data_IF_159230310992
#
_entry.id   IF_159230310992
#
_cell.length_a   1.000
_cell.length_b   1.000
_cell.length_c   1.000
_cell.angle_alpha   90.00
_cell.angle_beta   90.00
_cell.angle_gamma   90.00
#
_symmetry.space_group_name_H-M   'P 1'
#
loop_
_entity.id
_entity.type
_entity.pdbx_description
1 polymer ?
#
# COMPACT_ATOMS: atom_id res chain seq x y z
N UNK A 1 3.10 -20.98 -6.24
CA UNK A 1 3.74 -20.68 -5.48
C UNK A 1 2.70 -19.37 -4.85
N UNK A 2 2.41 -19.17 -3.75
CA UNK A 2 1.50 -18.40 -2.98
C UNK A 2 1.90 -17.14 -3.30
N UNK A 3 2.01 -16.28 -3.48
CA UNK A 3 2.21 -14.66 -3.69
C UNK A 3 1.51 -13.76 -2.44
N UNK A 4 2.00 -14.02 -1.26
CA UNK A 4 1.85 -13.31 -0.04
C UNK A 4 1.01 -12.04 -0.32
N UNK A 5 -0.02 -11.96 -0.14
CA UNK A 5 -0.96 -10.71 -0.37
C UNK A 5 -0.11 -9.26 0.12
N UNK A 6 1.18 -9.55 1.06
CA UNK A 6 1.60 -8.73 1.37
C UNK A 6 2.91 -8.11 0.30
N UNK A 7 3.36 -8.95 -0.53
CA UNK A 7 4.55 -8.61 -1.87
C UNK A 7 3.73 -7.96 -2.78
N UNK A 8 2.84 -7.90 -3.04
CA UNK A 8 2.07 -6.96 -4.19
C UNK A 8 1.96 -5.69 -3.63
N UNK A 9 1.84 -5.18 -2.58
CA UNK A 9 1.68 -4.20 -2.10
C UNK A 9 3.41 -3.41 -1.88
N UNK A 10 4.33 -3.94 -1.70
CA UNK A 10 5.92 -3.89 -1.73
C UNK A 10 5.90 -3.64 -3.14
N UNK A 11 5.74 -4.15 -4.19
CA UNK A 11 5.82 -4.00 -5.56
C UNK A 11 5.20 -2.87 -6.40
N UNK A 12 3.20 -2.92 -5.92
CA UNK A 12 2.97 -1.77 -5.97
C UNK A 12 2.73 -0.38 -6.08
N UNK A 13 3.55 -0.03 -4.62
CA UNK A 13 4.37 1.20 -4.07
C UNK A 13 5.62 0.94 -5.11
N UNK A 14 6.53 -0.11 -5.29
CA UNK A 14 7.75 -0.12 -6.15
C UNK A 14 8.26 0.60 -7.29
N UNK A 15 6.55 0.74 -7.68
CA UNK A 15 7.21 2.36 -8.62
C UNK A 15 7.82 3.89 -8.94
N UNK A 16 8.03 4.39 -9.32
CA UNK A 16 9.20 5.56 -9.06
C UNK A 16 8.02 7.28 -8.17
N UNK A 17 7.55 6.43 -7.58
CA UNK A 17 5.95 7.47 -6.52
C UNK A 17 6.97 6.96 -5.31
N UNK A 18 7.73 8.31 -4.69
CA UNK A 18 7.87 8.16 -3.24
C UNK A 18 6.89 8.77 -2.22
N UNK A 19 6.02 8.97 -3.00
CA UNK A 19 4.55 9.81 -2.31
C UNK A 19 3.21 9.83 -2.77
N UNK A 20 2.66 9.43 -2.36
CA UNK A 20 0.99 9.10 -2.35
C UNK A 20 0.02 9.22 -1.65
N UNK A 21 -0.86 9.74 -2.01
CA UNK A 21 -2.31 10.07 -1.36
C UNK A 21 -2.61 8.54 -0.74
N UNK A 22 -3.51 9.14 0.48
CA UNK A 22 -4.10 7.24 1.03
C UNK A 22 -5.14 7.00 0.18
N UNK A 23 -5.61 7.62 -1.05
CA UNK A 23 -6.94 7.53 -1.92
C UNK A 23 -6.06 6.48 -3.14
N UNK A 24 -4.95 7.49 -3.86
CA UNK A 24 -4.53 6.54 -4.46
C UNK A 24 -3.77 5.11 -4.41
N UNK A 25 -2.82 5.07 -2.80
CA UNK A 25 -2.44 3.88 -2.45
C UNK A 25 -3.55 2.84 -1.85
N UNK A 26 -4.96 3.04 -1.95
CA UNK A 26 -5.85 2.36 -2.07
C UNK A 26 -6.45 1.66 -3.49
N UNK A 27 -5.95 2.61 -4.55
CA UNK A 27 -6.55 2.39 -5.93
C UNK A 27 -5.17 1.71 -6.17
N UNK A 28 -4.06 1.77 -6.16
CA UNK A 28 -2.91 1.06 -6.65
C UNK A 28 -2.94 -0.66 -5.80
N UNK A 29 -3.38 -0.26 -4.35
CA UNK A 29 -3.74 -1.76 -3.88
C UNK A 29 -5.11 -2.82 -4.63
N UNK A 30 -6.22 -1.79 -5.02
CA UNK A 30 -7.44 -2.88 -5.49
C UNK A 30 -6.81 -3.21 -6.90
N UNK A 31 -6.22 -2.14 -7.88
CA UNK A 31 -5.56 -2.53 -9.22
C UNK A 31 -4.94 -3.66 -9.07
N UNK A 32 -3.39 -3.78 -8.03
CA UNK A 32 -2.76 -4.40 -8.22
C UNK A 32 -2.55 -6.08 -7.66
N UNK A 33 -3.46 -6.10 -6.39
CA UNK A 33 -3.87 -6.72 -5.76
C UNK A 33 -4.84 -8.03 -5.98
N UNK A 34 -4.67 -9.12 -6.75
CA UNK A 34 -5.80 -10.17 -7.03
C UNK A 34 -6.81 -10.41 -5.84
N UNK A 35 -5.88 -10.46 -4.64
CA UNK A 35 -6.46 -10.39 -2.99
C UNK A 35 -7.03 -9.42 -2.33
N UNK A 36 -7.08 -8.59 -3.05
CA UNK A 36 -7.87 -7.17 -2.33
C UNK A 36 -8.77 -6.59 -3.41
N UNK A 37 -10.07 -6.80 -2.74
CA UNK A 37 -11.34 -6.92 -2.99
C UNK A 37 -12.47 -5.59 -2.96
N UNK A 38 -12.11 -5.64 -1.80
CA UNK A 38 -12.65 -4.75 -0.91
C UNK A 38 -12.04 -3.12 -0.39
N UNK A 39 -12.51 -2.21 -0.47
CA UNK A 39 -11.48 -1.08 0.39
C UNK A 39 -11.28 -0.48 1.44
N UNK A 40 -11.93 -1.69 2.20
CA UNK A 40 -11.60 -2.28 3.53
C UNK A 40 -10.52 -2.84 3.93
N UNK A 41 -9.96 -3.75 3.03
CA UNK A 41 -9.27 -4.81 2.85
C UNK A 41 -8.13 -3.79 2.59
N UNK A 42 -7.79 -2.92 1.46
CA UNK A 42 -7.10 -1.84 0.79
C UNK A 42 -6.70 -0.69 2.49
N UNK A 43 -7.57 -0.74 2.67
CA UNK A 43 -7.02 -0.03 4.52
C UNK A 43 -6.76 -0.47 4.97
N UNK A 44 -7.28 -1.57 5.42
CA UNK A 44 -6.16 -2.51 6.46
C UNK A 44 -4.90 -2.72 5.89
N UNK A 45 -4.33 -3.18 4.69
CA UNK A 45 -2.99 -3.29 4.70
C UNK A 45 -2.29 -1.96 4.28
N UNK A 46 -2.82 -0.82 4.05
CA UNK A 46 -2.05 0.94 4.37
C UNK A 46 -1.62 0.55 5.75
N UNK A 47 -2.86 0.73 7.01
CA UNK A 47 -2.46 0.91 8.34
C UNK A 47 -1.74 -0.28 8.50
N UNK A 48 -1.58 -1.48 8.33
CA UNK A 48 -0.89 -2.67 8.48
C UNK A 48 0.68 -2.15 8.15
N UNK A 49 1.37 -1.51 6.89
CA UNK A 49 2.13 -1.05 6.54
C UNK A 49 2.85 0.31 7.40
N UNK A 50 2.16 1.21 7.83
CA UNK A 50 2.22 1.95 8.78
C UNK A 50 2.68 1.61 9.68
N UNK A 51 1.74 0.64 10.66
CA UNK A 51 2.05 -0.39 12.00
C UNK A 51 3.67 -1.12 11.73
N UNK A 52 3.95 -1.55 10.59
CA UNK A 52 5.57 -1.82 10.80
C UNK A 52 6.44 -1.38 10.57
N UNK A 53 5.66 -0.25 10.08
CA UNK A 53 7.41 1.05 9.59
C UNK A 53 7.61 0.92 8.14
N UNK A 54 7.15 0.73 7.35
CA UNK A 54 7.22 0.33 6.13
C UNK A 54 6.98 1.58 5.34
N UNK A 55 5.34 2.65 5.52
CA UNK A 55 5.39 3.82 5.25
C UNK A 55 4.84 4.74 6.75
N UNK A 56 5.11 5.62 6.01
CA UNK A 56 4.91 6.97 7.46
C UNK A 56 4.55 8.47 6.48
N UNK A 57 3.16 8.80 7.04
CA UNK A 57 2.06 9.39 6.83
C UNK A 57 2.88 10.58 7.07
N UNK A 58 3.08 11.96 5.92
CA UNK A 58 3.69 13.34 5.89
C UNK A 58 2.42 14.35 5.34
N UNK A 59 2.07 15.49 5.98
CA UNK A 59 0.80 16.03 4.69
C UNK A 59 -0.20 15.37 4.53
N UNK A 60 -0.52 14.37 4.99
CA UNK A 60 -1.70 13.43 4.34
C UNK A 60 -1.27 12.37 3.20
N UNK A 61 0.29 12.46 3.04
CA UNK A 61 0.29 11.74 1.87
C UNK A 61 1.69 10.57 3.05
N UNK A 62 1.44 9.34 2.37
CA UNK A 62 2.09 8.09 2.21
C UNK A 62 3.10 8.13 1.75
N UNK A 63 4.30 7.96 2.08
CA UNK A 63 5.48 8.03 2.44
C UNK A 63 6.70 6.80 2.73
N UNK A 64 7.88 6.14 1.53
CA UNK A 64 8.36 4.79 2.10
C UNK A 64 8.96 5.14 3.12
N UNK A 65 9.31 4.64 4.04
CA UNK A 65 10.83 4.13 4.92
C UNK A 65 11.96 3.72 4.19
N UNK A 66 12.88 4.75 3.96
CA UNK A 66 14.61 4.17 3.48
C UNK A 66 14.71 3.60 4.18
#
# INVERSE_FOLDING_TARGET
MTVSAYQTPERAYGSDTDELSKSEAHEILLAESEHIEEQTDAEYVVDRLLDRGWLYEVDGQLRKTD
#
